data_IF_252315407612
#
_entry.id   IF_252315407612
#
_cell.length_a   1.000
_cell.length_b   1.000
_cell.length_c   1.000
_cell.angle_alpha   90.00
_cell.angle_beta   90.00
_cell.angle_gamma   90.00
#
_symmetry.space_group_name_H-M   'P 1'
#
loop_
_entity.id
_entity.type
_entity.pdbx_description
1 polymer ?
#
# COMPACT_ATOMS: atom_id res chain seq x y z
N UNK A 1 33.82 23.49 41.43
CA UNK A 1 34.11 22.39 40.28
C UNK A 1 33.87 20.39 40.87
N UNK A 2 32.78 19.91 40.01
CA UNK A 2 32.39 18.41 40.41
C UNK A 2 30.99 18.48 41.06
N UNK A 3 29.97 17.86 40.30
CA UNK A 3 28.92 17.65 39.96
C UNK A 3 28.43 16.04 40.96
N UNK A 4 27.53 15.80 41.44
CA UNK A 4 26.71 14.63 41.22
C UNK A 4 25.45 14.74 41.98
N UNK A 5 24.70 14.73 40.96
CA UNK A 5 23.03 14.07 41.63
C UNK A 5 22.97 13.25 40.68
N UNK A 6 22.27 11.79 41.82
CA UNK A 6 22.06 10.64 41.38
C UNK A 6 20.57 10.29 41.25
N UNK A 7 19.98 9.45 40.87
CA UNK A 7 19.13 9.35 40.63
C UNK A 7 17.51 9.81 39.80
N UNK A 8 17.19 8.92 38.96
CA UNK A 8 15.93 8.80 38.46
C UNK A 8 15.80 7.46 37.77
N UNK A 9 15.48 6.55 38.72
CA UNK A 9 14.81 5.51 38.31
C UNK A 9 13.36 5.43 37.82
N UNK A 10 13.35 4.61 36.57
CA UNK A 10 11.82 4.46 35.71
C UNK A 10 11.38 5.33 34.53
N UNK A 11 11.78 4.13 33.14
CA UNK A 11 10.49 4.19 32.59
C UNK A 11 10.99 3.53 31.49
N UNK A 12 10.54 1.86 31.59
CA UNK A 12 10.46 0.84 30.64
C UNK A 12 9.44 1.66 29.41
N UNK A 13 9.99 1.92 28.58
CA UNK A 13 8.57 1.85 27.00
C UNK A 13 9.30 2.81 26.00
N UNK A 14 9.45 2.38 25.27
CA UNK A 14 9.30 3.11 23.95
C UNK A 14 8.85 1.90 23.22
N UNK A 15 7.72 1.32 23.55
CA UNK A 15 7.42 0.51 22.19
C UNK A 15 8.02 1.13 20.17
N UNK A 16 8.51 0.30 19.75
CA UNK A 16 9.00 0.71 18.40
C UNK A 16 8.19 1.26 17.78
N UNK A 17 7.64 3.00 17.91
CA UNK A 17 7.19 3.59 16.58
C UNK A 17 7.68 2.95 15.74
N UNK A 18 7.45 1.75 14.82
CA UNK A 18 7.48 1.83 13.46
C UNK A 18 6.98 2.81 12.92
N UNK A 19 7.46 4.40 12.65
CA UNK A 19 6.76 4.97 11.97
C UNK A 19 6.78 4.21 9.93
N UNK A 20 5.46 4.51 10.29
CA UNK A 20 4.65 3.59 8.86
C UNK A 20 5.91 3.57 7.69
N UNK A 21 6.66 2.66 7.28
CA UNK A 21 7.99 2.75 6.44
C UNK A 21 6.92 3.74 5.30
N UNK A 22 7.70 5.39 5.11
CA UNK A 22 6.87 6.28 4.41
C UNK A 22 7.09 6.03 2.75
N UNK A 23 5.89 5.21 2.09
CA UNK A 23 6.30 4.36 0.85
C UNK A 23 6.45 5.60 0.25
N UNK A 24 7.21 5.19 -1.19
CA UNK A 24 7.91 6.37 -1.95
C UNK A 24 6.94 5.95 -3.29
N UNK A 25 7.39 6.81 -4.13
CA UNK A 25 6.37 6.12 -5.63
C UNK A 25 7.23 4.99 -5.92
N UNK A 26 8.25 4.86 -5.89
CA UNK A 26 8.67 3.92 -6.52
C UNK A 26 8.30 2.65 -6.13
N UNK A 27 7.49 2.05 -4.70
CA UNK A 27 6.64 1.23 -4.28
C UNK A 27 5.88 0.93 -5.13
N UNK A 28 4.98 1.79 -6.17
CA UNK A 28 4.04 1.52 -7.12
C UNK A 28 4.24 1.57 -8.04
N UNK A 29 5.58 1.42 -8.32
CA UNK A 29 6.29 1.32 -9.96
C UNK A 29 5.52 0.02 -10.53
N UNK A 30 5.44 -0.44 -11.59
CA UNK A 30 4.96 -1.65 -12.47
C UNK A 30 5.46 -3.00 -11.82
N UNK A 31 6.36 -2.85 -11.97
CA UNK A 31 7.81 -4.14 -11.78
C UNK A 31 7.45 -4.62 -10.42
N UNK A 32 6.80 -3.61 -9.32
CA UNK A 32 6.28 -4.59 -8.00
C UNK A 32 4.94 -5.09 -7.69
N UNK A 33 4.27 -3.87 -8.30
CA UNK A 33 2.48 -3.59 -8.54
C UNK A 33 1.52 -4.29 -9.69
N UNK A 34 2.15 -4.94 -10.69
CA UNK A 34 1.79 -5.83 -11.67
C UNK A 34 1.67 -7.43 -10.86
N UNK A 35 2.49 -7.68 -10.50
CA UNK A 35 2.16 -9.24 -9.82
C UNK A 35 1.04 -9.22 -9.04
N UNK A 36 1.16 -8.28 -7.88
CA UNK A 36 0.24 -8.34 -7.04
C UNK A 36 -1.36 -7.93 -7.69
N UNK A 37 -1.42 -6.63 -8.68
CA UNK A 37 -2.52 -6.92 -9.86
C UNK A 37 -3.29 -8.61 -9.92
N UNK A 38 -2.05 -9.05 -10.70
CA UNK A 38 -2.60 -10.41 -10.91
C UNK A 38 -2.76 -11.73 -9.85
N UNK A 39 -2.02 -11.45 -8.84
CA UNK A 39 -2.53 -12.31 -7.46
C UNK A 39 -3.75 -12.45 -7.54
N UNK A 40 -4.09 -10.55 -7.41
CA UNK A 40 -5.62 -10.33 -6.91
C UNK A 40 -6.63 -10.67 -7.43
N UNK A 41 -6.56 -10.37 -9.38
CA UNK A 41 -7.45 -11.03 -10.21
C UNK A 41 -7.56 -12.91 -9.72
N UNK A 42 -6.47 -13.56 -9.58
CA UNK A 42 -6.88 -14.59 -9.63
C UNK A 42 -7.44 -15.01 -8.55
N UNK A 43 -7.07 -14.39 -7.23
CA UNK A 43 -8.06 -15.04 -6.15
C UNK A 43 -9.67 -14.15 -6.08
N UNK A 44 -9.89 -13.69 -7.03
CA UNK A 44 -11.28 -13.00 -7.44
C UNK A 44 -11.88 -13.59 -8.56
N UNK A 45 -11.30 -14.47 -9.76
CA UNK A 45 -11.97 -14.86 -10.83
C UNK A 45 -11.82 -14.11 -11.86
N UNK A 46 -11.38 -13.07 -11.95
CA UNK A 46 -10.95 -11.84 -13.12
C UNK A 46 -9.77 -11.97 -13.89
N UNK A 47 -9.91 -12.06 -15.25
CA UNK A 47 -8.79 -12.31 -16.05
C UNK A 47 -7.94 -10.84 -16.18
N UNK A 48 -7.02 -10.89 -15.48
CA UNK A 48 -6.25 -9.92 -15.13
C UNK A 48 -4.93 -9.58 -16.49
N UNK A 49 -5.25 -9.81 -17.66
CA UNK A 49 -4.19 -10.32 -18.27
C UNK A 49 -3.90 -9.46 -19.04
N UNK A 50 -5.19 -8.13 -19.38
CA UNK A 50 -4.85 -6.94 -20.19
C UNK A 50 -4.89 -6.07 -19.54
N UNK A 51 -3.77 -6.02 -17.97
CA UNK A 51 -3.65 -4.96 -17.41
C UNK A 51 -2.80 -3.30 -17.52
N UNK A 52 -3.49 -2.34 -17.94
CA UNK A 52 -2.89 -1.59 -18.34
C UNK A 52 -2.55 0.03 -17.06
N UNK A 53 -1.43 -0.09 -16.95
CA UNK A 53 -1.27 1.01 -16.00
C UNK A 53 -1.96 2.60 -16.56
N UNK A 54 -2.81 2.48 -15.71
CA UNK A 54 -2.92 4.16 -15.76
C UNK A 54 -2.05 5.29 -15.18
N UNK A 55 -1.87 5.23 -13.89
CA UNK A 55 -0.95 5.70 -12.64
C UNK A 55 -0.21 4.89 -11.81
N UNK A 56 0.87 5.93 -11.18
CA UNK A 56 1.96 4.76 -10.17
C UNK A 56 1.99 5.42 -9.24
N UNK A 57 1.94 7.01 -8.65
CA UNK A 57 2.54 7.55 -7.70
C UNK A 57 2.30 7.34 -6.29
N UNK A 58 0.73 7.88 -5.43
CA UNK A 58 0.31 7.13 -3.63
C UNK A 58 -0.02 6.08 -3.88
N UNK A 59 -0.48 5.21 -5.09
CA UNK A 59 -1.26 3.89 -5.71
C UNK A 59 -1.11 3.81 -6.84
N UNK A 60 -0.64 2.73 -7.39
CA UNK A 60 -0.82 1.91 -8.78
C UNK A 60 -2.54 1.71 -9.15
N UNK A 61 -3.04 2.34 -10.18
CA UNK A 61 -3.91 1.79 -10.64
C UNK A 61 -4.00 1.33 -12.17
N UNK A 62 -4.79 0.10 -12.50
CA UNK A 62 -5.15 -0.58 -13.77
C UNK A 62 -6.08 -0.75 -13.99
N UNK A 63 -6.31 -0.58 -15.56
CA UNK A 63 -7.49 -1.03 -15.89
C UNK A 63 -7.25 -2.36 -16.30
N UNK A 64 -8.29 -3.17 -16.46
CA UNK A 64 -9.11 -4.79 -16.93
C UNK A 64 -9.66 -3.93 -17.96
N UNK A 65 -9.80 -3.57 -19.40
CA UNK A 65 -10.37 -3.43 -20.27
C UNK A 65 -11.80 -4.24 -20.96
N UNK A 66 -11.09 -5.32 -20.96
CA UNK A 66 -12.33 -6.55 -21.38
C UNK A 66 -13.08 -6.89 -19.87
N UNK A 67 -12.28 -6.41 -18.97
CA UNK A 67 -13.07 -7.01 -17.69
C UNK A 67 -14.33 -5.99 -17.18
N UNK A 68 -13.82 -4.76 -17.64
CA UNK A 68 -14.27 -3.35 -17.34
C UNK A 68 -14.03 -2.95 -15.85
N UNK A 69 -12.79 -3.51 -15.44
CA UNK A 69 -12.52 -3.50 -14.12
C UNK A 69 -11.12 -2.88 -13.67
N UNK A 70 -11.60 -1.97 -12.56
CA UNK A 70 -10.43 -1.17 -12.29
C UNK A 70 -9.54 -1.72 -10.90
N UNK A 71 -8.28 -2.09 -11.12
CA UNK A 71 -7.63 -2.61 -9.58
C UNK A 71 -6.93 -1.27 -9.54
N UNK A 72 -7.16 -1.20 -7.94
CA UNK A 72 -5.97 -0.12 -6.89
C UNK A 72 -5.39 -1.27 -6.35
N UNK A 73 -4.11 -0.61 -6.42
CA UNK A 73 -2.92 -1.27 -5.32
C UNK A 73 -2.61 -0.19 -4.36
N UNK A 74 -2.89 -0.03 -3.18
CA UNK A 74 -3.35 0.76 -2.29
C UNK A 74 -2.31 0.61 -1.11
N UNK A 75 -1.90 1.44 -0.13
CA UNK A 75 -0.90 1.45 0.91
C UNK A 75 -1.63 0.64 1.91
N UNK A 76 -0.75 -0.55 2.79
CA UNK A 76 -0.94 -1.25 3.65
C UNK A 76 -1.91 -0.94 5.03
N UNK A 77 -1.68 -0.09 4.97
CA UNK A 77 -2.63 1.08 5.96
C UNK A 77 -4.30 1.51 6.03
N UNK A 78 -4.56 1.48 4.39
CA UNK A 78 -5.83 1.41 4.19
C UNK A 78 -6.14 0.42 4.01
N UNK A 79 -7.32 -0.42 4.79
CA UNK A 79 -8.37 -1.68 4.56
C UNK A 79 -9.36 -1.58 4.13
N UNK A 80 -9.80 -0.85 3.06
CA UNK A 80 -10.99 0.06 2.53
C UNK A 80 -11.11 -0.99 1.31
N UNK A 81 -12.75 -1.93 1.74
CA UNK A 81 -13.26 -2.68 0.21
C UNK A 81 -14.32 -1.75 -0.15
N UNK A 82 -14.43 -0.10 -1.17
CA UNK A 82 -15.05 0.27 -1.41
C UNK A 82 -15.55 -0.20 -3.11
N UNK A 83 -16.85 -1.07 -3.17
CA UNK A 83 -17.74 -1.16 -4.45
C UNK A 83 -18.05 0.21 -5.10
N UNK A 84 -17.55 0.36 -6.16
CA UNK A 84 -18.01 1.50 -6.62
C UNK A 84 -18.59 1.04 -8.10
N UNK A 85 -20.15 1.48 -8.20
CA UNK A 85 -20.67 0.95 -9.86
C UNK A 85 -20.02 2.45 -10.85
N UNK A 86 -19.43 1.47 -11.92
CA UNK A 86 -19.27 2.49 -13.09
C UNK A 86 -20.41 3.03 -13.69
N UNK A 87 -20.81 4.19 -13.75
CA UNK A 87 -21.84 4.73 -14.01
C UNK A 87 -21.22 5.87 -16.04
N UNK A 88 -22.22 4.76 -16.27
CA UNK A 88 -22.17 5.71 -18.10
C UNK A 88 -22.31 6.59 -18.23
#
# INVERSE_FOLDING_TARGET
MRHTTHARRGELMTGQDIEPARLSESEFAPARTLPISEAACRRVGIDGSDATLLRHHTNAVYVLAREQVVVKIGRPEHRHIDVVGLVR
#
